data_IF_049238584663
#
_entry.id   IF_049238584663
#
_cell.length_a   1.000
_cell.length_b   1.000
_cell.length_c   1.000
_cell.angle_alpha   90.00
_cell.angle_beta   90.00
_cell.angle_gamma   90.00
#
_symmetry.space_group_name_H-M   'P 1'
#
loop_
_entity.id
_entity.type
_entity.pdbx_description
1 polymer ?
#
# COMPACT_ATOMS: atom_id res chain seq x y z
N UNK A 1 -16.85 11.90 1.17
CA UNK A 1 -16.76 11.47 0.18
C UNK A 1 -15.35 11.69 -0.58
N UNK A 2 -14.87 12.93 -0.73
CA UNK A 2 -13.40 12.47 -1.21
C UNK A 2 -11.86 11.82 -0.52
N UNK A 3 -12.06 11.60 0.87
CA UNK A 3 -11.26 10.30 1.36
C UNK A 3 -11.19 8.97 0.77
N UNK A 4 -12.40 8.62 0.64
CA UNK A 4 -12.29 6.93 -0.02
C UNK A 4 -12.35 7.37 -1.37
N UNK A 5 -12.09 7.98 -2.09
CA UNK A 5 -11.75 8.12 -3.38
C UNK A 5 -9.75 7.90 -3.67
N UNK A 6 -9.83 9.08 -3.20
CA UNK A 6 -8.43 9.37 -2.71
C UNK A 6 -7.70 8.05 -1.95
N UNK A 7 -7.93 7.45 -1.10
CA UNK A 7 -7.29 6.09 -0.53
C UNK A 7 -7.50 4.82 -1.59
N UNK A 8 -8.74 4.76 -2.57
CA UNK A 8 -8.61 3.82 -3.05
C UNK A 8 -7.58 4.28 -4.26
N UNK A 9 -7.25 5.18 -4.92
CA UNK A 9 -6.61 5.47 -6.05
C UNK A 9 -5.44 5.13 -5.51
N UNK A 10 -4.78 5.45 -4.13
CA UNK A 10 -3.48 4.98 -3.74
C UNK A 10 -3.27 3.58 -3.23
N UNK A 11 -4.26 2.91 -3.57
CA UNK A 11 -4.21 1.47 -3.37
C UNK A 11 -3.78 0.86 -4.85
N UNK A 12 -4.43 1.16 -5.38
CA UNK A 12 -4.25 1.10 -7.15
C UNK A 12 -3.04 1.14 -7.51
N UNK A 13 -2.24 2.41 -7.19
CA UNK A 13 -0.86 2.56 -7.17
C UNK A 13 -0.45 1.83 -6.71
N UNK A 14 -0.39 0.83 -5.48
CA UNK A 14 0.58 0.54 -4.72
C UNK A 14 0.82 -0.70 -5.31
N UNK A 15 -0.48 -1.42 -5.68
CA UNK A 15 -0.82 -2.72 -6.71
C UNK A 15 0.11 -2.74 -8.01
N UNK A 16 0.22 -1.61 -8.87
CA UNK A 16 0.92 -1.41 -9.45
C UNK A 16 2.31 -1.47 -9.25
N UNK A 17 2.72 -1.00 -8.41
CA UNK A 17 3.90 -1.09 -7.96
C UNK A 17 4.54 -2.57 -7.24
N UNK A 18 3.79 -3.31 -6.84
CA UNK A 18 3.93 -4.50 -5.97
C UNK A 18 4.19 -5.14 -7.86
N UNK A 19 3.79 -5.11 -8.84
CA UNK A 19 3.50 -6.20 -9.59
C UNK A 19 4.71 -5.51 -10.71
N UNK A 20 5.57 -4.27 -10.57
CA UNK A 20 6.83 -3.83 -11.21
C UNK A 20 7.68 -4.87 -11.62
N UNK A 21 8.54 -4.75 -12.51
CA UNK A 21 9.69 -5.85 -13.06
C UNK A 21 10.66 -4.88 -11.66
N UNK A 22 10.83 -3.50 -11.55
CA UNK A 22 12.48 -3.35 -10.94
C UNK A 22 11.83 -3.70 -9.31
N UNK A 23 13.07 -4.39 -9.15
CA UNK A 23 12.86 -5.01 -7.80
C UNK A 23 12.93 -3.57 -6.82
N UNK A 24 13.45 -2.59 -7.15
CA UNK A 24 13.65 -1.65 -6.18
C UNK A 24 12.13 -0.99 -5.67
N UNK A 25 11.69 -1.05 -6.99
CA UNK A 25 9.84 -0.33 -6.67
C UNK A 25 9.30 -1.21 -6.14
N UNK A 26 9.54 -2.68 -6.29
CA UNK A 26 8.38 -4.24 -6.03
C UNK A 26 9.31 -4.11 -4.53
N UNK A 27 10.08 -3.82 -4.12
CA UNK A 27 10.63 -4.00 -2.48
C UNK A 27 10.15 -2.81 -1.62
N UNK A 28 10.07 -1.58 -1.87
CA UNK A 28 9.26 -0.43 -1.28
C UNK A 28 7.94 -0.79 -0.66
N UNK A 29 7.15 -1.15 -2.13
CA UNK A 29 5.86 -1.20 -1.80
C UNK A 29 5.58 -2.63 -1.14
N UNK A 30 6.72 -3.58 -1.16
CA UNK A 30 6.80 -4.86 -0.55
C UNK A 30 6.49 -3.93 1.49
N UNK A 31 7.38 -3.48 1.58
CA UNK A 31 7.26 -2.71 2.99
C UNK A 31 6.33 -1.69 3.44
N UNK A 32 5.47 -1.01 2.32
CA UNK A 32 4.51 -0.13 2.76
C UNK A 32 3.51 -1.13 2.62
N UNK A 33 3.27 -2.00 2.36
CA UNK A 33 1.56 -2.71 2.53
C UNK A 33 2.51 -3.54 3.70
N UNK A 34 3.53 -4.04 3.76
CA UNK A 34 3.82 -4.30 5.57
C UNK A 34 3.46 -3.35 6.73
N UNK A 35 3.81 -2.06 6.73
CA UNK A 35 3.66 -1.15 7.35
C UNK A 35 1.89 -0.50 7.64
N UNK A 36 1.58 -0.64 6.57
CA UNK A 36 -0.14 -0.54 6.34
C UNK A 36 -0.80 -1.39 7.37
N UNK A 37 -0.63 -3.03 6.88
CA UNK A 37 -0.87 -4.24 7.95
C UNK A 37 -0.95 -4.04 9.56
N UNK A 38 0.59 -3.61 9.98
CA UNK A 38 0.73 -3.47 11.19
C UNK A 38 0.06 -2.57 11.78
N UNK A 39 -0.29 -1.25 11.09
CA UNK A 39 -0.63 -0.26 11.39
C UNK A 39 -2.32 -0.45 11.81
N UNK A 40 -2.53 -1.32 10.58
CA UNK A 40 -4.32 -2.12 10.97
C UNK A 40 -4.42 -2.71 11.86
N UNK A 41 -3.67 -3.49 12.46
CA UNK A 41 -3.67 -4.72 13.30
C UNK A 41 -3.28 -4.07 14.53
N UNK A 42 -2.59 -2.95 14.64
CA UNK A 42 -2.11 -2.30 16.14
C UNK A 42 -3.63 -1.36 16.11
N UNK A 43 -4.40 -0.64 15.27
CA UNK A 43 -5.70 -0.21 15.39
C UNK A 43 -6.89 -1.24 16.31
N UNK A 44 -6.72 -2.40 16.11
CA UNK A 44 -7.40 -3.04 16.57
C UNK A 44 -7.13 -4.34 17.78
N UNK A 45 -6.41 -3.21 18.51
CA UNK A 45 -6.09 -4.24 19.46
C UNK A 45 -6.31 -3.00 21.09
#
# INVERSE_FOLDING_TARGET
MAAAAAEQQQFYLLLGNLLSPDNVVRKQAETDMFEKFETCVALHK
#
